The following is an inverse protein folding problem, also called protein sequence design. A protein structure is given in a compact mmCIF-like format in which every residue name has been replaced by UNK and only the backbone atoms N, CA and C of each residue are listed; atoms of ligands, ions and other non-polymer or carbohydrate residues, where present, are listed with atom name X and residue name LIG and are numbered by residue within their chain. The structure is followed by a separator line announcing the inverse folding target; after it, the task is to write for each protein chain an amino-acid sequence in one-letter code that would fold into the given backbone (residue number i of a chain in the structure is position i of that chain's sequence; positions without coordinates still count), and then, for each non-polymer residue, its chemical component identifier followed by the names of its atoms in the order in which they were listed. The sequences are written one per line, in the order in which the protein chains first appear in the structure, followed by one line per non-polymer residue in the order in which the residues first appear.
data_IF_875837357650
#
_entry.id   IF_875837357650
#
_cell.length_a   1.000
_cell.length_b   1.000
_cell.length_c   1.000
_cell.angle_alpha   90.00
_cell.angle_beta   90.00
_cell.angle_gamma   90.00
#
_symmetry.space_group_name_H-M   'P 1'
#
loop_
_entity.id
_entity.type
_entity.pdbx_description
1 polymer ?
#
# COMPACT_ATOMS: atom_id res chain seq x y z
N UNK A 1 -4.24 -45.28 0.95
CA UNK A 1 -2.92 -44.79 1.09
C UNK A 1 -2.72 -43.90 0.07
N UNK A 2 -2.40 -42.52 -0.11
CA UNK A 2 -2.31 -41.97 -1.00
C UNK A 2 -1.53 -40.51 -0.60
N UNK A 3 -0.20 -40.74 0.04
CA UNK A 3 0.73 -39.74 0.20
C UNK A 3 0.51 -38.32 -0.36
N UNK A 4 -0.18 -37.59 0.45
CA UNK A 4 0.40 -36.18 -0.35
C UNK A 4 1.59 -35.99 -0.47
N UNK A 5 2.21 -35.77 -1.26
CA UNK A 5 3.58 -35.55 -1.19
C UNK A 5 3.36 -33.48 -0.70
N UNK A 6 3.80 -33.46 0.26
CA UNK A 6 4.60 -32.07 1.37
C UNK A 6 5.50 -31.67 0.54
N UNK A 7 5.41 -31.11 -0.93
CA UNK A 7 6.04 -30.56 -1.85
C UNK A 7 6.39 -29.05 -0.52
N UNK A 8 7.12 -29.30 -0.17
CA UNK A 8 7.56 -28.29 0.78
C UNK A 8 8.47 -26.86 -0.48
N UNK A 9 7.63 -26.27 -0.67
CA UNK A 9 8.69 -24.93 -1.75
C UNK A 9 9.76 -24.30 -0.98
N UNK A 10 10.87 -25.19 -1.74
CA UNK A 10 12.26 -24.37 -1.30
C UNK A 10 12.47 -23.39 -1.79
N UNK A 11 12.00 -21.87 -1.24
CA UNK A 11 12.88 -20.49 -1.60
C UNK A 11 13.88 -20.99 -1.91
N UNK A 12 14.43 -21.37 -3.23
CA UNK A 12 15.88 -20.92 -3.47
C UNK A 12 16.21 -19.71 -3.85
N UNK A 13 16.97 -19.05 -3.03
CA UNK A 13 17.30 -17.78 -2.65
C UNK A 13 18.77 -17.56 -4.03
N UNK A 14 18.14 -17.17 -5.29
CA UNK A 14 19.08 -16.96 -6.14
C UNK A 14 19.45 -15.84 -5.93
N UNK A 15 21.01 -15.72 -5.78
CA UNK A 15 22.10 -14.48 -5.55
C UNK A 15 21.96 -13.84 -6.50
N UNK A 16 21.92 -14.42 -7.77
CA UNK A 16 21.82 -13.78 -9.11
C UNK A 16 20.54 -12.92 -9.06
N UNK A 17 19.25 -13.01 -9.09
CA UNK A 17 18.29 -12.28 -8.61
C UNK A 17 18.14 -11.29 -7.62
N UNK A 18 19.04 -10.76 -6.95
CA UNK A 18 19.31 -9.94 -5.78
C UNK A 18 20.11 -8.74 -6.43
N UNK A 19 20.74 -9.04 -7.71
CA UNK A 19 21.31 -8.03 -8.43
C UNK A 19 20.80 -7.35 -8.82
N UNK A 20 19.64 -7.71 -9.85
CA UNK A 20 18.62 -6.85 -10.55
C UNK A 20 17.66 -6.27 -9.71
N UNK A 21 17.75 -6.79 -8.17
CA UNK A 21 16.43 -6.06 -6.90
C UNK A 21 17.06 -5.18 -6.70
N UNK A 22 18.94 -5.07 -6.81
CA UNK A 22 19.19 -3.69 -5.74
C UNK A 22 19.46 -2.75 -7.11
N UNK A 23 19.81 -3.34 -8.53
CA UNK A 23 19.71 -2.33 -9.44
C UNK A 23 18.45 -1.34 -9.51
N UNK A 24 17.48 -1.77 -9.43
CA UNK A 24 16.04 -1.71 -9.49
C UNK A 24 15.99 -0.48 -7.96
N UNK A 25 16.32 -1.00 -7.23
CA UNK A 25 16.30 -0.02 -5.89
C UNK A 25 16.92 1.00 -6.16
N UNK A 26 18.33 1.21 -6.38
CA UNK A 26 19.25 1.87 -6.68
C UNK A 26 18.70 2.77 -7.91
N UNK A 27 18.02 2.66 -8.90
CA UNK A 27 17.36 3.46 -9.98
C UNK A 27 16.11 3.79 -9.65
N UNK A 28 15.45 3.62 -8.79
CA UNK A 28 14.29 4.10 -8.36
C UNK A 28 15.00 5.82 -7.13
N UNK A 29 16.18 5.28 -6.19
CA UNK A 29 16.43 6.13 -5.69
C UNK A 29 17.25 7.32 -6.14
N UNK A 30 17.96 7.12 -7.46
CA UNK A 30 18.01 8.39 -8.34
C UNK A 30 17.46 9.13 -8.67
N UNK A 31 16.00 8.12 -9.12
CA UNK A 31 15.04 9.10 -9.37
C UNK A 31 13.99 10.23 -8.73
N UNK A 32 13.83 9.27 -7.45
CA UNK A 32 13.24 10.37 -6.35
C UNK A 32 14.06 11.03 -5.79
N UNK A 33 15.19 10.80 -5.34
CA UNK A 33 16.29 11.47 -4.17
C UNK A 33 16.82 12.86 -4.91
N UNK A 34 16.51 13.18 -6.21
CA UNK A 34 17.39 14.21 -6.87
C UNK A 34 15.82 15.26 -6.64
N UNK A 35 14.58 14.57 -6.13
CA UNK A 35 13.50 15.27 -5.99
C UNK A 35 13.42 15.35 -4.43
N UNK A 36 13.87 15.08 -3.53
CA UNK A 36 13.58 14.64 -2.18
C UNK A 36 14.22 16.12 -1.67
N UNK A 37 13.20 17.16 -1.49
CA UNK A 37 12.90 18.42 -0.57
C UNK A 37 13.50 18.61 0.74
N UNK A 38 13.91 17.72 1.26
CA UNK A 38 14.17 17.66 3.08
C UNK A 38 14.92 16.84 3.70
N UNK A 39 15.24 17.16 5.11
CA UNK A 39 16.37 16.05 5.82
C UNK A 39 15.21 14.81 6.00
N UNK A 40 16.05 13.75 6.06
CA UNK A 40 15.66 12.52 6.71
C UNK A 40 14.68 12.61 8.28
N UNK A 41 13.11 11.77 8.17
CA UNK A 41 12.33 12.55 9.04
C UNK A 41 12.41 10.45 9.60
N UNK A 42 11.90 10.35 10.57
CA UNK A 42 10.93 9.30 11.31
C UNK A 42 9.95 8.67 10.54
N UNK A 43 9.33 9.44 9.51
CA UNK A 43 8.50 9.22 8.41
C UNK A 43 9.03 8.49 7.62
N UNK A 44 10.35 8.86 6.81
CA UNK A 44 11.13 7.85 5.98
C UNK A 44 11.78 6.26 6.76
N UNK A 45 11.72 6.45 8.17
CA UNK A 45 12.09 5.43 8.59
C UNK A 45 10.94 4.02 8.40
N UNK A 46 9.40 4.80 9.20
CA UNK A 46 8.43 4.29 9.50
C UNK A 46 7.87 3.66 7.78
N UNK A 47 8.37 4.29 6.59
CA UNK A 47 7.93 3.91 4.95
C UNK A 47 8.80 2.49 5.08
N UNK A 48 9.68 2.09 5.33
CA UNK A 48 10.51 0.57 5.26
C UNK A 48 9.67 -0.24 5.81
N UNK A 49 8.54 -0.20 6.39
CA UNK A 49 7.43 -0.81 6.93
C UNK A 49 6.36 -1.36 5.41
N UNK A 50 6.25 -0.29 4.59
CA UNK A 50 5.32 -0.49 3.98
C UNK A 50 5.95 -1.62 2.63
N UNK A 51 7.08 -1.72 2.36
CA UNK A 51 6.93 -2.77 1.07
C UNK A 51 7.37 -3.90 1.76
N UNK A 52 7.28 -4.16 3.01
CA UNK A 52 7.03 -5.86 3.92
C UNK A 52 5.45 -5.67 3.92
N UNK A 53 4.96 -4.82 4.43
CA UNK A 53 3.38 -4.57 4.15
C UNK A 53 2.73 -5.43 2.86
N UNK A 54 3.01 -4.35 1.83
CA UNK A 54 2.48 -4.50 0.49
C UNK A 54 2.71 -5.94 0.39
N UNK A 55 4.32 -6.32 0.32
CA UNK A 55 4.98 -7.97 -0.07
C UNK A 55 4.24 -8.81 0.66
N UNK A 56 3.81 -8.53 1.86
CA UNK A 56 3.31 -9.89 2.72
C UNK A 56 1.88 -10.10 2.05
N UNK A 57 1.24 -8.69 2.02
CA UNK A 57 -0.34 -8.53 1.71
C UNK A 57 -0.22 -9.23 0.24
N UNK A 58 0.66 -9.63 -0.77
CA UNK A 58 0.66 -10.23 -2.32
C UNK A 58 0.83 -11.77 -2.01
N UNK A 59 1.69 -12.25 -0.86
CA UNK A 59 2.26 -13.09 -1.06
C UNK A 59 0.39 -14.28 -0.28
N UNK A 60 -0.72 -13.32 0.95
CA UNK A 60 -1.34 -13.71 1.22
C UNK A 60 -2.97 -13.95 0.29
N UNK A 61 -2.72 -12.61 -0.51
CA UNK A 61 -3.35 -12.56 -1.87
C UNK A 61 -3.31 -14.08 -2.58
N UNK A 62 -2.20 -13.83 -2.96
CA UNK A 62 -1.70 -15.09 -3.87
C UNK A 62 -2.08 -16.38 -3.57
N UNK A 63 -2.20 -16.52 -2.15
CA UNK A 63 -2.60 -18.06 -1.54
C UNK A 63 -4.38 -17.81 -1.20
N UNK A 64 -4.50 -16.61 -1.25
CA UNK A 64 -6.27 -16.88 -1.28
C UNK A 64 -6.85 -16.95 -2.37
N UNK A 65 -6.21 -16.52 -3.44
CA UNK A 65 -6.94 -15.91 -4.97
C UNK A 65 -6.62 -17.83 -5.50
N UNK A 66 -5.50 -18.33 -5.66
CA UNK A 66 -5.31 -19.75 -5.51
C UNK A 66 -6.32 -20.64 -4.78
N UNK A 67 -6.80 -21.08 -3.66
CA UNK A 67 -7.56 -21.45 -2.17
C UNK A 67 -9.10 -21.14 -2.72
N UNK A 68 -9.72 -19.93 -3.27
CA UNK A 68 -10.29 -19.08 -3.70
C UNK A 68 -10.87 -18.15 -4.53
N UNK A 69 -10.66 -18.75 -5.57
CA UNK A 69 -10.42 -17.69 -7.06
C UNK A 69 -11.95 -16.80 -7.44
N UNK A 70 -13.17 -17.42 -6.52
CA UNK A 70 -14.74 -16.23 -6.73
C UNK A 70 -14.40 -15.54 -5.92
N UNK A 71 -13.70 -15.41 -4.33
CA UNK A 71 -14.05 -14.59 -3.69
C UNK A 71 -13.09 -12.82 -3.99
N UNK A 72 -12.35 -12.59 -5.00
CA UNK A 72 -11.98 -11.58 -5.53
C UNK A 72 -12.63 -10.30 -5.39
N UNK A 73 -13.91 -10.31 -5.48
CA UNK A 73 -15.12 -9.44 -4.91
C UNK A 73 -15.02 -8.73 -3.37
N UNK A 74 -15.10 -9.84 -2.81
CA UNK A 74 -15.46 -10.19 -0.99
C UNK A 74 -14.05 -9.56 -0.62
N UNK A 75 -12.64 -10.16 -1.51
CA UNK A 75 -11.58 -9.49 -0.57
C UNK A 75 -11.13 -8.38 -1.11
N UNK A 76 -11.59 -7.41 -2.34
CA UNK A 76 -11.47 -5.92 -2.27
C UNK A 76 -11.98 -5.39 -1.40
N UNK A 77 -13.51 -5.58 -1.11
CA UNK A 77 -14.25 -5.09 -0.39
C UNK A 77 -13.94 -5.07 0.98
N UNK A 78 -13.23 -6.25 1.92
CA UNK A 78 -12.48 -6.40 2.65
C UNK A 78 -11.26 -5.19 3.04
N UNK A 79 -10.46 -5.36 1.86
CA UNK A 79 -9.34 -4.35 1.68
C UNK A 79 -9.61 -2.74 2.17
N UNK A 80 -10.61 -2.66 1.34
CA UNK A 80 -11.47 -1.63 1.24
C UNK A 80 -11.60 -0.79 2.39
N UNK A 81 -12.54 -1.86 2.97
CA UNK A 81 -13.10 -1.53 4.75
C UNK A 81 -12.10 -1.74 5.73
N UNK A 82 -10.95 -2.45 5.28
CA UNK A 82 -10.00 -1.96 6.52
C UNK A 82 -8.77 -1.40 6.33
N UNK A 83 -9.16 -0.22 5.17
CA UNK A 83 -8.07 1.19 4.66
C UNK A 83 -9.15 2.01 5.17
N UNK A 84 -10.35 1.90 5.07
CA UNK A 84 -11.11 2.95 5.78
C UNK A 84 -11.45 2.98 7.43
N UNK A 85 -11.57 1.89 7.78
CA UNK A 85 -11.56 1.98 9.83
C UNK A 85 -9.92 2.35 9.68
N UNK A 86 -8.56 1.67 9.16
CA UNK A 86 -7.55 1.88 9.36
C UNK A 86 -7.39 3.80 9.23
N UNK A 87 -7.88 4.50 8.52
CA UNK A 87 -7.56 5.57 8.00
C UNK A 87 -8.68 6.84 8.93
N UNK A 88 -9.77 6.96 9.57
CA UNK A 88 -10.92 6.52 10.95
C UNK A 88 -10.08 6.81 11.84
N UNK A 89 -9.18 5.52 12.39
CA UNK A 89 -8.41 5.34 13.65
C UNK A 89 -7.38 5.81 13.39
N UNK A 90 -6.85 6.45 12.21
CA UNK A 90 -5.79 7.15 12.68
C UNK A 90 -5.72 8.84 12.25
N UNK A 91 -6.92 8.92 12.10
CA UNK A 91 -7.79 10.40 12.31
C UNK A 91 -7.78 10.68 13.92
N UNK A 92 -8.25 9.81 14.81
CA UNK A 92 -8.36 9.80 15.93
C UNK A 92 -7.51 9.81 16.41
N UNK A 93 -6.27 9.01 16.52
CA UNK A 93 -5.44 8.82 17.23
C UNK A 93 -4.49 9.74 16.63
N UNK A 94 -4.19 10.86 15.58
CA UNK A 94 -3.64 11.53 15.03
C UNK A 94 -2.98 12.52 16.02
N UNK A 95 -3.97 13.09 17.20
CA UNK A 95 -3.36 14.19 18.01
C UNK A 95 -2.71 13.21 19.21
N UNK A 96 -2.35 11.97 19.43
CA UNK A 96 -2.10 11.54 20.49
C UNK A 96 -0.21 11.00 19.46
N UNK A 97 -0.52 10.64 18.10
CA UNK A 97 0.62 10.26 17.45
C UNK A 97 1.47 11.86 16.97
N UNK A 98 0.73 12.73 17.17
CA UNK A 98 1.60 14.18 16.83
C UNK A 98 2.26 14.55 18.20
N UNK A 99 1.66 14.22 19.64
CA UNK A 99 1.91 14.73 20.68
C UNK A 99 3.04 13.59 21.29
N UNK A 100 3.57 12.69 20.77
CA UNK A 100 4.62 11.99 21.10
C UNK A 100 5.63 12.22 21.05
N UNK A 101 6.84 13.15 21.69
CA UNK A 101 7.85 13.49 21.87
C UNK A 101 7.76 15.20 22.00
N UNK A 102 6.43 15.88 22.02
CA UNK A 102 6.40 16.91 22.95
C UNK A 102 5.84 17.21 24.21
N UNK A 103 6.32 18.69 24.93
CA UNK A 103 5.99 18.40 26.16
C UNK A 103 4.64 18.27 26.79
N UNK A 104 3.88 18.28 25.90
CA UNK A 104 2.25 17.83 26.60
C UNK A 104 2.11 16.75 26.73
N UNK A 105 1.82 16.19 28.31
CA UNK A 105 2.04 14.69 28.65
C UNK A 105 1.23 13.69 28.27
N UNK A 106 1.24 12.86 27.73
CA UNK A 106 0.23 11.71 26.98
C UNK A 106 -0.83 11.68 28.02
N UNK A 107 -1.48 12.13 29.39
CA UNK A 107 -2.17 12.42 29.79
C UNK A 107 -3.23 13.60 29.02
N UNK A 108 -2.80 14.50 28.59
CA UNK A 108 -3.49 15.73 27.71
C UNK A 108 -3.86 15.03 26.47
N UNK A 109 -2.89 14.58 25.82
CA UNK A 109 -3.21 13.67 24.30
C UNK A 109 -4.33 12.75 24.33
N UNK A 110 -4.26 11.84 25.70
CA UNK A 110 -5.14 10.92 25.74
C UNK A 110 -6.34 11.73 25.78
N UNK A 111 -6.76 12.45 26.72
CA UNK A 111 -8.04 13.27 27.40
C UNK A 111 -8.38 13.96 25.85
N UNK A 112 -7.95 14.18 24.49
CA UNK A 112 -7.93 14.50 22.88
C UNK A 112 -8.60 13.71 22.22
N UNK A 113 -8.39 12.21 22.39
CA UNK A 113 -8.71 11.68 21.99
C UNK A 113 -10.23 11.14 21.91
N UNK A 114 -11.10 11.48 20.92
CA UNK A 114 -12.69 11.57 21.14
C UNK A 114 -12.71 11.48 19.97
N UNK A 115 -14.51 10.27 19.87
CA UNK A 115 -15.02 9.99 18.35
C UNK A 115 -15.38 11.20 17.51
N UNK A 116 -14.88 11.55 16.89
CA UNK A 116 -15.47 12.77 15.85
C UNK A 116 -15.63 12.27 14.57
N UNK A 117 -16.92 13.32 13.64
CA UNK A 117 -16.79 12.86 12.16
C UNK A 117 -16.27 13.73 11.67
N UNK A 118 -14.88 13.18 10.67
CA UNK A 118 -14.91 13.81 10.01
C UNK A 118 -15.72 15.11 8.95
N UNK A 119 -15.08 16.43 9.62
CA UNK A 119 -16.31 17.35 8.62
C UNK A 119 -15.77 17.32 6.74
N UNK A 120 -16.90 16.81 6.07
CA UNK A 120 -17.03 16.66 4.63
C UNK A 120 -17.07 17.86 3.72
N UNK A 121 -17.68 19.34 4.66
CA UNK A 121 -18.53 20.17 3.99
C UNK A 121 -17.37 20.82 3.34
N UNK A 122 -16.09 21.18 3.34
CA UNK A 122 -15.12 21.38 1.70
C UNK A 122 -15.71 20.47 1.20
N UNK A 123 -15.33 19.51 1.11
CA UNK A 123 -14.99 18.26 0.13
C UNK A 123 -16.56 18.38 -0.82
N UNK A 124 -17.69 18.21 -0.23
CA UNK A 124 -18.56 18.34 -0.82
C UNK A 124 -19.39 19.29 -1.43
N UNK A 125 -18.85 20.47 -1.15
CA UNK A 125 -19.47 22.08 -1.54
C UNK A 125 -17.85 21.94 -2.77
N UNK A 126 -17.33 21.79 -3.22
CA UNK A 126 -16.52 22.06 -4.27
C UNK A 126 -16.74 20.40 -5.38
N UNK A 127 -17.53 20.91 -6.25
CA UNK A 127 -17.20 20.22 -7.33
C UNK A 127 -16.26 19.17 -8.26
N UNK A 128 -14.86 20.03 -7.77
CA UNK A 128 -13.69 19.50 -8.18
C UNK A 128 -12.80 18.49 -7.59
N UNK A 129 -13.25 18.97 -5.87
CA UNK A 129 -12.87 17.65 -4.92
C UNK A 129 -13.63 16.50 -4.81
N UNK A 130 -14.81 17.00 -5.24
CA UNK A 130 -15.63 15.51 -4.53
C UNK A 130 -15.36 14.89 -6.52
N UNK A 131 -15.53 15.34 -7.55
CA UNK A 131 -14.85 15.01 -9.18
C UNK A 131 -13.62 13.54 -9.04
N UNK A 132 -12.64 14.45 -7.75
CA UNK A 132 -11.61 13.83 -8.26
C UNK A 132 -11.48 12.69 -6.76
N UNK A 133 -11.89 12.49 -5.62
CA UNK A 133 -12.21 11.72 -4.64
C UNK A 133 -13.05 10.56 -5.21
N UNK A 134 -14.22 10.82 -5.83
CA UNK A 134 -14.92 9.74 -6.68
C UNK A 134 -13.71 9.02 -7.31
N UNK A 135 -13.61 10.23 -8.41
CA UNK A 135 -12.32 9.30 -9.21
C UNK A 135 -11.19 8.31 -8.64
N UNK A 136 -10.71 8.88 -7.77
CA UNK A 136 -9.80 8.08 -7.17
C UNK A 136 -10.01 7.13 -6.33
N UNK A 137 -11.05 7.31 -5.66
CA UNK A 137 -11.27 6.05 -4.86
C UNK A 137 -12.07 4.62 -5.52
N UNK A 138 -13.03 5.25 -6.55
CA UNK A 138 -14.12 4.05 -7.11
C UNK A 138 -13.06 3.49 -8.57
N UNK A 139 -12.24 4.61 -8.97
CA UNK A 139 -11.57 3.99 -10.64
C UNK A 139 -10.12 3.65 -10.54
N UNK A 140 -9.38 4.29 -9.78
CA UNK A 140 -8.22 4.35 -9.80
C UNK A 140 -7.73 3.30 -7.99
N UNK A 141 -8.55 3.29 -7.24
CA UNK A 141 -8.37 2.16 -6.40
C UNK A 141 -9.43 1.03 -6.12
N UNK A 142 -11.07 1.18 -6.20
CA UNK A 142 -11.85 -0.13 -6.22
C UNK A 142 -11.54 -0.85 -7.30
N UNK A 143 -11.69 -0.53 -7.93
CA UNK A 143 -11.58 -1.12 -9.54
C UNK A 143 -10.24 -2.29 -9.66
N UNK A 144 -9.27 -1.13 -9.36
CA UNK A 144 -7.49 -1.27 -9.35
C UNK A 144 -7.62 -2.78 -8.50
N UNK A 145 -8.23 -2.51 -7.07
CA UNK A 145 -7.90 -3.85 -6.01
C UNK A 145 -8.63 -4.69 -6.31
N UNK A 146 -9.73 -4.67 -7.04
CA UNK A 146 -10.57 -5.29 -7.71
C UNK A 146 -10.21 -6.68 -8.82
N UNK A 147 -9.63 -5.53 -10.19
CA UNK A 147 -8.65 -6.59 -11.28
C UNK A 147 -7.46 -6.94 -10.79
N UNK A 148 -6.72 -5.91 -9.46
CA UNK A 148 -5.70 -7.28 -8.84
C UNK A 148 -6.23 -7.91 -8.17
N UNK A 149 -7.40 -8.32 -7.40
CA UNK A 149 -7.19 -9.66 -6.72
C UNK A 149 -7.66 -10.40 -8.46
N UNK A 150 -8.33 -10.36 -9.21
CA UNK A 150 -8.31 -10.83 -10.34
C UNK A 150 -7.19 -11.49 -10.82
N UNK A 151 -6.24 -10.97 -11.07
CA UNK A 151 -4.86 -10.96 -12.08
C UNK A 151 -4.23 -11.92 -10.99
N UNK A 152 -4.02 -11.88 -9.76
CA UNK A 152 -3.61 -13.05 -8.28
C UNK A 152 -4.03 -14.21 -8.60
N UNK A 153 -5.29 -14.44 -9.20
CA UNK A 153 -5.62 -16.08 -9.67
C UNK A 153 -4.75 -16.87 -10.69
N UNK A 154 -3.97 -16.21 -11.84
CA UNK A 154 -2.86 -16.39 -12.27
C UNK A 154 -1.42 -16.25 -12.32
N UNK A 155 -1.52 -15.13 -11.81
CA UNK A 155 0.32 -14.22 -11.63
C UNK A 155 0.50 -14.43 -10.36
N UNK A 156 2.01 -15.17 -10.43
CA UNK A 156 2.63 -15.36 -8.72
C UNK A 156 2.69 -13.66 -7.84
N UNK A 157 2.92 -13.76 -7.36
CA UNK A 157 3.60 -12.53 -6.34
C UNK A 157 5.45 -11.78 -6.64
N UNK A 158 5.51 -12.79 -7.40
CA UNK A 158 6.90 -12.13 -7.95
C UNK A 158 6.85 -11.85 -8.89
N UNK A 159 6.08 -12.35 -10.06
CA UNK A 159 6.19 -11.91 -11.07
C UNK A 159 4.98 -10.68 -11.20
N UNK A 160 3.94 -10.47 -10.43
CA UNK A 160 4.06 -9.21 -9.64
C UNK A 160 4.17 -8.06 -9.43
N UNK A 161 5.00 -8.31 -8.56
CA UNK A 161 6.17 -7.66 -8.12
C UNK A 161 7.10 -6.73 -9.32
N UNK A 162 7.98 -7.93 -10.20
CA UNK A 162 8.50 -6.98 -11.71
C UNK A 162 7.53 -6.45 -11.47
N UNK A 163 6.78 -6.26 -12.41
CA UNK A 163 5.58 -5.93 -13.27
C UNK A 163 5.33 -4.61 -12.38
N UNK A 164 5.22 -4.55 -11.50
CA UNK A 164 5.09 -3.31 -10.20
C UNK A 164 6.48 -2.47 -9.98
N UNK A 165 7.60 -3.09 -9.94
CA UNK A 165 8.77 -2.57 -10.20
C UNK A 165 9.16 -1.14 -11.68
N UNK A 166 8.57 -1.73 -12.68
CA UNK A 166 8.43 -0.77 -13.42
C UNK A 166 7.23 0.26 -13.94
N UNK A 167 6.85 0.39 -12.84
CA UNK A 167 5.53 1.67 -12.91
C UNK A 167 6.17 2.75 -12.69
N UNK A 168 7.47 3.21 -12.32
CA UNK A 168 8.22 4.40 -11.98
C UNK A 168 8.54 4.87 -13.09
N UNK A 169 9.37 3.91 -14.12
CA UNK A 169 9.86 4.08 -15.47
C UNK A 169 8.68 4.43 -16.62
N UNK A 170 7.41 3.94 -15.86
CA UNK A 170 6.74 4.44 -17.43
C UNK A 170 6.00 5.86 -15.99
N UNK A 171 5.84 6.17 -15.37
CA UNK A 171 6.08 7.74 -14.75
C UNK A 171 6.72 8.76 -14.99
N UNK A 172 8.01 8.37 -14.80
CA UNK A 172 8.92 8.83 -15.57
C UNK A 172 8.84 8.96 -16.90
N UNK A 173 9.03 8.53 -17.75
CA UNK A 173 8.33 8.24 -19.16
C UNK A 173 7.76 9.24 -19.61
N UNK A 174 6.32 9.27 -18.85
CA UNK A 174 5.61 9.97 -19.66
C UNK A 174 5.55 11.28 -18.71
N UNK A 175 6.17 11.77 -17.27
CA UNK A 175 6.56 12.87 -17.22
C UNK A 175 7.56 14.13 -17.97
N UNK A 176 8.42 12.66 -18.67
CA UNK A 176 9.39 13.59 -19.58
C UNK A 176 8.80 13.78 -20.58
N UNK A 177 7.36 14.08 -21.24
CA UNK A 177 6.79 13.87 -22.18
C UNK A 177 5.77 15.26 -22.29
N UNK A 178 5.55 15.38 -21.47
CA UNK A 178 4.44 16.47 -21.06
C UNK A 178 5.12 17.78 -19.92
#
# INVERSE_FOLDING_TARGET
QRKAATEGNQVQFDTLRLLPAVVAVAGVAIVELKGAGGAPSVGDALSFAQPIGFGLGYLQLEELMRKRPEAALPVSAIKLLVVAVASLAYFELSPLINSLGTDGGLAESLANVSLRIPDLGAVLSSPVALSGILYTGLITTALALWVESIAFKRVPATDASIILTTEPLFAAAAGAVT
#
